data_IF_811128686858
#
_entry.id   IF_811128686858
#
_cell.length_a   1.000
_cell.length_b   1.000
_cell.length_c   1.000
_cell.angle_alpha   90.00
_cell.angle_beta   90.00
_cell.angle_gamma   90.00
#
_symmetry.space_group_name_H-M   'P 1'
#
loop_
_entity.id
_entity.type
_entity.pdbx_description
1 polymer ?
#
# COMPACT_ATOMS: atom_id res chain seq x y z
N UNK A 1 -20.45 -10.97 -17.29
CA UNK A 1 -21.56 -11.85 -17.39
C UNK A 1 -23.27 -10.84 -17.48
N UNK A 2 -23.76 -10.09 -18.15
CA UNK A 2 -24.52 -9.08 -18.01
C UNK A 2 -26.00 -9.71 -18.74
N UNK A 3 -27.05 -9.89 -18.18
CA UNK A 3 -28.03 -10.87 -18.20
C UNK A 3 -29.26 -9.24 -18.72
N UNK A 4 -29.80 -9.54 -20.13
CA UNK A 4 -30.75 -8.30 -20.88
C UNK A 4 -32.13 -8.45 -20.57
N UNK A 5 -32.98 -7.71 -20.75
CA UNK A 5 -34.37 -7.95 -21.15
C UNK A 5 -34.58 -7.97 -22.67
N UNK A 6 -35.54 -8.22 -22.98
CA UNK A 6 -35.73 -8.48 -24.61
C UNK A 6 -35.38 -6.92 -24.86
N UNK A 7 -35.31 -6.68 -25.79
CA UNK A 7 -34.64 -5.46 -26.65
C UNK A 7 -33.68 -5.26 -28.03
N UNK A 8 -34.14 -4.22 -29.00
CA UNK A 8 -33.93 -4.14 -30.26
C UNK A 8 -32.48 -3.12 -29.68
N UNK A 9 -32.05 -2.61 -28.38
CA UNK A 9 -31.47 -1.69 -28.27
C UNK A 9 -30.29 -1.69 -26.58
N UNK A 10 -30.14 -2.88 -26.69
CA UNK A 10 -29.53 -3.57 -25.74
C UNK A 10 -27.69 -2.83 -25.63
N UNK A 11 -27.02 -1.88 -24.57
CA UNK A 11 -25.67 -1.45 -25.04
C UNK A 11 -24.55 -2.30 -23.77
N UNK A 12 -23.38 -1.80 -24.06
CA UNK A 12 -22.81 -2.42 -23.68
C UNK A 12 -21.14 -1.26 -24.07
N UNK A 13 -20.95 -0.71 -23.13
CA UNK A 13 -19.97 0.83 -22.96
C UNK A 13 -18.54 -0.57 -22.45
N UNK A 14 -17.45 0.18 -23.09
CA UNK A 14 -16.50 -0.11 -22.44
C UNK A 14 -15.55 1.17 -22.24
N UNK A 15 -15.40 2.04 -21.51
CA UNK A 15 -15.08 3.59 -21.27
C UNK A 15 -13.35 3.27 -20.71
N UNK A 16 -12.67 3.20 -21.30
CA UNK A 16 -11.11 3.12 -21.36
C UNK A 16 -10.20 4.87 -20.63
N UNK A 17 -10.96 5.64 -21.72
CA UNK A 17 -10.06 7.40 -21.92
C UNK A 17 -10.87 7.87 -20.58
N UNK A 18 -11.90 7.88 -19.89
CA UNK A 18 -11.80 8.81 -18.60
C UNK A 18 -11.63 8.80 -17.31
N UNK A 19 -11.44 9.14 -16.36
CA UNK A 19 -11.10 9.19 -15.09
C UNK A 19 -12.02 8.52 -14.27
N UNK A 20 -11.44 7.80 -13.31
CA UNK A 20 -12.17 6.96 -12.51
C UNK A 20 -11.32 6.89 -11.52
N UNK A 21 -12.74 7.67 -10.44
CA UNK A 21 -12.02 8.05 -8.80
C UNK A 21 -11.34 8.61 -8.65
N UNK A 22 -9.84 7.88 -8.49
CA UNK A 22 -8.45 8.41 -8.23
C UNK A 22 -7.27 8.46 -9.15
N UNK A 23 -7.67 7.87 -9.74
CA UNK A 23 -6.89 7.53 -11.35
C UNK A 23 -6.26 8.65 -11.92
N UNK A 24 -6.87 9.35 -11.71
CA UNK A 24 -5.87 11.07 -12.05
C UNK A 24 -6.13 11.66 -13.41
N UNK A 25 -5.62 12.61 -13.79
CA UNK A 25 -6.30 13.27 -15.05
C UNK A 25 -5.60 11.91 -15.90
N UNK A 26 -6.61 12.28 -17.30
CA UNK A 26 -5.81 11.17 -18.46
C UNK A 26 -5.07 11.86 -19.36
N UNK A 27 -4.04 11.51 -19.27
CA UNK A 27 -2.82 12.13 -20.61
C UNK A 27 -3.05 12.01 -22.30
N UNK A 28 -3.15 10.39 -21.76
CA UNK A 28 -4.01 9.77 -23.10
C UNK A 28 -4.64 8.47 -23.19
N UNK A 29 -5.65 7.67 -24.34
CA UNK A 29 -6.09 6.50 -24.45
C UNK A 29 -6.39 6.13 -25.71
N UNK A 30 -6.82 4.96 -26.25
CA UNK A 30 -6.70 4.82 -27.25
C UNK A 30 -7.42 3.30 -26.96
N UNK A 31 -8.14 2.87 -28.10
CA UNK A 31 -9.29 1.80 -28.22
C UNK A 31 -9.47 1.58 -29.70
N UNK A 32 -9.11 0.28 -29.62
CA UNK A 32 -9.73 -0.55 -30.95
C UNK A 32 -10.50 -1.74 -30.65
N UNK A 33 -12.03 -2.02 -31.67
CA UNK A 33 -12.47 -2.93 -31.26
C UNK A 33 -12.88 -3.85 -32.62
N UNK A 34 -12.50 -4.87 -33.16
CA UNK A 34 -12.34 -5.81 -33.68
C UNK A 34 -13.83 -6.43 -34.58
N UNK A 35 -15.05 -6.20 -34.92
CA UNK A 35 -16.34 -6.49 -34.92
C UNK A 35 -16.30 -8.22 -35.11
N UNK A 36 -14.91 -8.73 -36.28
CA UNK A 36 -15.28 -10.48 -37.08
C UNK A 36 -14.50 -10.98 -35.64
N UNK A 37 -13.89 -10.97 -35.52
CA UNK A 37 -13.27 -11.38 -33.63
C UNK A 37 -14.33 -11.20 -32.77
N UNK A 38 -14.88 -9.95 -32.23
CA UNK A 38 -15.74 -9.40 -31.74
C UNK A 38 -14.27 -9.61 -30.12
N UNK A 39 -13.19 -8.92 -30.60
CA UNK A 39 -12.44 -8.29 -29.80
C UNK A 39 -11.92 -7.13 -29.51
N UNK A 40 -11.77 -6.69 -28.72
CA UNK A 40 -11.22 -4.97 -28.39
C UNK A 40 -9.60 -5.01 -27.42
N UNK A 41 -9.11 -3.94 -27.82
CA UNK A 41 -7.75 -3.48 -26.85
C UNK A 41 -8.00 -2.66 -26.74
N UNK A 42 -7.73 -1.59 -26.01
CA UNK A 42 -7.13 -0.37 -25.25
C UNK A 42 -5.98 -0.20 -24.31
N UNK A 43 -5.22 1.43 -23.83
CA UNK A 43 -4.44 2.08 -23.19
C UNK A 43 -5.08 2.82 -22.65
N UNK A 44 -4.80 3.38 -22.09
CA UNK A 44 -4.41 4.58 -20.43
C UNK A 44 -3.57 5.18 -20.04
N UNK A 45 -3.48 6.22 -20.03
CA UNK A 45 -1.99 6.60 -19.52
C UNK A 45 -2.64 7.69 -18.83
N UNK A 46 -2.57 7.76 -16.91
CA UNK A 46 -3.14 8.63 -16.12
C UNK A 46 -2.24 8.82 -15.32
N UNK A 47 -2.11 10.16 -14.48
CA UNK A 47 -1.36 11.06 -13.61
C UNK A 47 -2.00 10.47 -12.17
N UNK A 48 -1.97 9.72 -11.65
CA UNK A 48 -3.09 8.99 -10.19
C UNK A 48 -2.54 10.34 -8.94
N UNK A 49 -3.40 10.33 -8.56
CA UNK A 49 -3.38 11.99 -7.42
C UNK A 49 -2.11 11.85 -6.35
N UNK A 50 -2.59 10.43 -5.49
CA UNK A 50 -1.23 9.94 -5.05
C UNK A 50 0.28 9.71 -5.32
N UNK A 51 -0.12 8.92 -6.56
CA UNK A 51 1.42 9.06 -7.46
C UNK A 51 1.96 10.78 -7.77
N UNK A 52 1.65 11.95 -8.16
CA UNK A 52 1.87 13.26 -8.29
C UNK A 52 2.28 13.64 -6.83
N UNK A 53 1.51 13.12 -5.77
CA UNK A 53 2.21 13.77 -4.62
C UNK A 53 3.22 13.91 -4.19
N UNK A 54 3.88 12.39 -4.61
CA UNK A 54 4.99 11.99 -4.18
C UNK A 54 6.23 11.46 -5.19
N UNK A 55 5.79 11.35 -5.99
CA UNK A 55 6.38 11.41 -7.29
C UNK A 55 5.85 11.86 -8.63
N UNK A 56 5.86 13.73 -8.58
CA UNK A 56 5.64 14.17 -9.71
C UNK A 56 5.81 14.10 -11.33
N UNK A 57 4.75 13.79 -12.03
CA UNK A 57 5.23 13.77 -13.50
C UNK A 57 5.16 12.53 -13.79
N UNK A 58 5.29 11.27 -12.63
CA UNK A 58 5.27 10.01 -12.41
C UNK A 58 3.61 9.29 -13.23
N UNK A 59 3.86 8.39 -15.06
CA UNK A 59 2.95 8.53 -15.35
C UNK A 59 2.66 6.47 -15.10
N UNK A 60 1.55 6.41 -15.33
CA UNK A 60 0.79 4.91 -14.88
C UNK A 60 0.46 4.47 -16.10
N UNK A 61 0.35 3.66 -16.69
CA UNK A 61 -0.07 3.06 -18.14
C UNK A 61 -0.95 1.52 -17.29
N UNK A 62 -2.02 1.56 -18.22
CA UNK A 62 -2.51 0.65 -17.89
C UNK A 62 -3.29 -0.47 -19.48
N UNK A 63 -2.96 -1.67 -19.46
CA UNK A 63 -3.44 -2.44 -21.13
C UNK A 63 -4.56 -3.02 -21.03
N UNK A 64 -5.13 -2.80 -22.10
CA UNK A 64 -6.69 -4.06 -22.11
C UNK A 64 -6.38 -4.70 -22.94
N UNK A 65 -7.05 -6.01 -22.93
CA UNK A 65 -7.12 -6.75 -24.22
C UNK A 65 -8.58 -7.96 -23.88
N UNK A 66 -9.39 -8.39 -24.29
CA UNK A 66 -10.80 -8.88 -24.22
C UNK A 66 -11.66 -9.42 -25.42
N UNK A 67 -12.31 -10.15 -25.12
CA UNK A 67 -13.33 -10.43 -26.00
C UNK A 67 -14.97 -10.83 -25.60
N UNK A 68 -15.81 -10.45 -26.69
CA UNK A 68 -17.52 -10.47 -26.64
C UNK A 68 -18.16 -11.47 -27.23
N UNK A 69 -18.47 -12.60 -26.38
CA UNK A 69 -19.21 -13.85 -26.90
C UNK A 69 -20.51 -13.52 -28.01
N UNK A 70 -20.66 -12.14 -28.13
CA UNK A 70 -22.00 -12.20 -29.23
C UNK A 70 -21.66 -10.99 -30.11
N UNK A 71 -22.05 -10.94 -31.20
CA UNK A 71 -21.82 -10.00 -32.71
C UNK A 71 -22.67 -8.70 -31.78
N UNK A 72 -22.30 -7.84 -31.93
CA UNK A 72 -23.36 -6.67 -32.07
C UNK A 72 -23.84 -6.17 -33.49
N UNK A 73 -24.67 -5.74 -33.26
CA UNK A 73 -25.53 -5.03 -34.47
C UNK A 73 -25.59 -3.29 -34.74
N UNK A 74 -24.80 -2.99 -33.85
CA UNK A 74 -23.96 -1.94 -34.25
C UNK A 74 -22.99 -1.73 -33.52
N UNK A 75 -21.60 -0.97 -33.83
CA UNK A 75 -20.60 -0.87 -33.20
C UNK A 75 -20.16 0.57 -33.14
N UNK A 76 -19.16 1.31 -32.58
CA UNK A 76 -18.82 2.37 -32.85
C UNK A 76 -17.89 2.87 -31.47
N UNK A 77 -17.44 3.90 -31.86
CA UNK A 77 -16.12 4.69 -30.64
C UNK A 77 -17.15 5.62 -29.94
N UNK A 78 -16.46 6.52 -29.24
CA UNK A 78 -16.61 7.97 -28.63
C UNK A 78 -15.63 8.74 -27.88
N UNK A 79 -15.36 9.41 -27.27
CA UNK A 79 -15.19 10.94 -27.05
C UNK A 79 -15.41 11.47 -26.27
N UNK A 80 -15.63 11.27 -24.54
CA UNK A 80 -16.42 12.22 -23.75
C UNK A 80 -17.96 11.81 -24.09
N UNK A 81 -18.79 12.90 -24.56
CA UNK A 81 -20.52 12.32 -24.63
C UNK A 81 -20.53 12.66 -26.44
N UNK A 82 -19.45 12.36 -27.28
CA UNK A 82 -19.29 12.47 -29.10
C UNK A 82 -19.50 11.17 -29.16
N UNK A 83 -19.90 10.42 -29.73
CA UNK A 83 -20.25 9.46 -30.53
C UNK A 83 -19.87 9.25 -32.01
N UNK A 84 -19.35 8.35 -32.50
CA UNK A 84 -18.68 8.33 -33.58
C UNK A 84 -19.11 6.69 -34.31
N UNK A 85 -20.38 6.43 -34.96
CA UNK A 85 -21.15 5.29 -35.31
C UNK A 85 -19.81 4.63 -36.54
N UNK A 86 -19.52 3.28 -36.82
CA UNK A 86 -19.01 2.53 -37.49
C UNK A 86 -17.16 3.09 -37.80
N UNK A 87 -16.88 4.09 -36.45
CA UNK A 87 -15.54 4.00 -36.07
C UNK A 87 -15.14 3.03 -35.02
N UNK A 88 -14.45 2.11 -35.86
CA UNK A 88 -13.72 1.13 -35.00
C UNK A 88 -12.26 1.13 -33.78
N UNK A 89 -11.87 2.50 -34.55
CA UNK A 89 -10.49 3.00 -33.71
C UNK A 89 -10.48 4.63 -33.41
N UNK A 90 -10.19 4.96 -31.91
CA UNK A 90 -10.22 5.98 -31.50
C UNK A 90 -8.88 6.43 -30.71
N UNK A 91 -8.67 7.93 -30.50
CA UNK A 91 -7.49 8.05 -29.96
C UNK A 91 -7.53 9.26 -29.01
N UNK A 92 -7.81 9.26 -27.46
CA UNK A 92 -7.54 10.56 -26.72
C UNK A 92 -7.99 10.23 -25.51
N UNK A 93 -7.96 11.47 -24.64
CA UNK A 93 -8.63 11.45 -23.14
C UNK A 93 -10.50 10.79 -23.54
N UNK A 94 -11.27 10.35 -23.13
CA UNK A 94 -12.67 10.23 -22.82
C UNK A 94 -12.79 9.19 -24.14
N UNK A 95 -11.79 8.10 -24.11
CA UNK A 95 -11.99 7.15 -25.68
C UNK A 95 -12.56 6.35 -24.98
N UNK A 96 -13.56 5.80 -25.75
CA UNK A 96 -14.52 4.46 -25.28
C UNK A 96 -15.02 3.72 -26.97
N UNK A 97 -15.42 2.47 -26.25
CA UNK A 97 -16.13 1.09 -27.39
C UNK A 97 -17.37 1.61 -27.06
N UNK A 98 -18.55 1.78 -27.68
CA UNK A 98 -20.04 1.23 -27.55
C UNK A 98 -20.67 0.59 -28.55
N UNK A 99 -21.01 -0.52 -28.06
CA UNK A 99 -21.15 -1.82 -28.84
C UNK A 99 -23.32 -1.90 -28.63
N UNK A 100 -24.02 -2.64 -29.87
CA UNK A 100 -25.42 -2.41 -29.57
C UNK A 100 -25.81 -3.71 -29.96
N UNK A 101 -26.67 -4.52 -29.32
CA UNK A 101 -27.37 -5.47 -29.07
C UNK A 101 -28.63 -5.53 -29.60
N UNK A 102 -28.66 -6.65 -30.17
CA UNK A 102 -30.51 -6.91 -29.59
C UNK A 102 -30.28 -8.46 -29.23
N UNK A 103 -31.42 -8.01 -28.11
CA UNK A 103 -31.32 -9.33 -26.95
C UNK A 103 -32.68 -9.98 -26.70
N UNK A 104 -33.23 -11.31 -26.64
CA UNK A 104 -34.07 -12.19 -25.81
C UNK A 104 -34.16 -11.54 -24.23
N UNK A 105 -35.61 -12.32 -24.01
CA UNK A 105 -35.38 -12.35 -22.73
C UNK A 105 -34.67 -12.94 -22.09
N UNK A 106 -33.94 -12.37 -21.14
CA UNK A 106 -32.79 -13.12 -20.38
C UNK A 106 -31.88 -13.43 -21.09
N UNK A 107 -31.39 -12.85 -21.98
CA UNK A 107 -30.05 -13.13 -23.04
C UNK A 107 -28.45 -12.48 -21.78
N UNK A 108 -27.83 -13.49 -21.97
CA UNK A 108 -26.65 -13.08 -21.23
C UNK A 108 -25.68 -12.61 -22.39
N UNK A 109 -24.77 -11.78 -22.13
CA UNK A 109 -23.33 -10.81 -22.49
C UNK A 109 -22.75 -11.45 -22.02
N UNK A 110 -21.63 -12.09 -22.41
CA UNK A 110 -20.37 -12.02 -21.43
C UNK A 110 -19.38 -11.40 -21.91
N UNK A 111 -18.33 -10.88 -21.52
CA UNK A 111 -17.15 -10.61 -21.73
C UNK A 111 -15.68 -11.31 -20.96
N UNK A 112 -15.11 -11.19 -21.83
CA UNK A 112 -13.64 -11.36 -20.91
C UNK A 112 -13.02 -10.43 -21.47
N UNK A 113 -11.62 -10.12 -20.21
CA UNK A 113 -10.92 -9.00 -20.16
C UNK A 113 -9.75 -9.72 -19.09
N UNK A 114 -8.33 -9.19 -19.96
CA UNK A 114 -7.42 -9.53 -19.44
C UNK A 114 -6.61 -7.95 -19.28
N UNK A 115 -5.79 -7.94 -18.47
CA UNK A 115 -4.97 -6.27 -18.02
C UNK A 115 -3.89 -6.82 -18.16
N UNK A 116 -2.92 -5.78 -18.25
CA UNK A 116 -1.73 -5.51 -18.23
C UNK A 116 -0.97 -4.17 -17.85
N UNK A 117 0.01 -3.56 -17.34
CA UNK A 117 0.78 -2.63 -16.85
C UNK A 117 1.88 -2.49 -17.89
N UNK A 118 2.43 -3.37 -18.53
CA UNK A 118 3.31 -3.70 -19.88
C UNK A 118 2.73 -3.42 -21.40
N UNK A 119 2.16 -4.35 -21.33
CA UNK A 119 1.57 -4.09 -22.86
C UNK A 119 -0.08 -4.38 -23.55
N UNK A 120 -0.34 -4.36 -24.37
CA UNK A 120 -1.65 -5.26 -24.50
C UNK A 120 -1.67 -6.75 -24.91
N UNK A 121 -0.28 -6.62 -25.54
CA UNK A 121 0.15 -8.19 -26.10
C UNK A 121 0.29 -9.17 -24.50
N UNK A 122 0.76 -8.42 -24.07
CA UNK A 122 0.54 -9.25 -22.19
C UNK A 122 -0.83 -8.92 -21.51
N UNK A 123 -1.90 -8.15 -21.70
CA UNK A 123 -3.10 -8.32 -21.57
C UNK A 123 -3.90 -9.05 -22.20
N UNK A 124 -3.57 -9.85 -23.26
CA UNK A 124 -4.44 -10.76 -24.20
C UNK A 124 -3.41 -12.12 -23.29
N UNK A 125 -2.23 -11.78 -23.25
CA UNK A 125 -1.26 -13.64 -22.49
C UNK A 125 -2.27 -13.67 -21.53
N UNK A 126 -2.55 -12.94 -20.61
CA UNK A 126 -2.52 -12.97 -18.78
C UNK A 126 -4.50 -13.45 -19.25
N UNK A 127 -5.02 -12.73 -20.27
CA UNK A 127 -6.71 -13.45 -20.28
C UNK A 127 -6.38 -14.84 -20.91
N UNK A 128 -5.46 -15.25 -21.70
CA UNK A 128 -5.72 -16.94 -21.93
C UNK A 128 -5.22 -17.42 -21.34
N UNK A 129 -4.44 -17.28 -20.46
CA UNK A 129 -3.57 -18.12 -19.79
C UNK A 129 -4.78 -18.24 -18.31
N UNK A 130 -5.26 -17.38 -18.04
CA UNK A 130 -6.49 -17.09 -16.71
C UNK A 130 -7.92 -17.58 -17.00
N UNK A 131 -8.13 -17.35 -18.41
CA UNK A 131 -9.66 -17.54 -18.58
C UNK A 131 -10.28 -18.00 -20.42
N UNK A 132 -9.01 -17.89 -20.97
CA UNK A 132 -9.61 -18.49 -22.63
C UNK A 132 -10.56 -19.31 -22.49
N UNK A 133 -10.52 -20.91 -21.54
CA UNK A 133 -11.26 -21.81 -21.90
C UNK A 133 -12.53 -22.10 -21.01
N UNK A 134 -12.55 -20.35 -19.76
CA UNK A 134 -13.31 -20.40 -19.14
C UNK A 134 -14.72 -19.74 -19.01
N UNK A 135 -15.85 -20.85 -18.98
CA UNK A 135 -17.73 -20.22 -18.85
C UNK A 135 -17.22 -19.07 -17.66
N UNK A 136 -18.39 -18.25 -17.73
CA UNK A 136 -18.18 -17.10 -16.25
C UNK A 136 -18.68 -18.49 -15.07
N UNK A 137 -19.38 -19.28 -15.17
CA UNK A 137 -19.96 -20.29 -13.65
C UNK A 137 -18.65 -20.61 -13.60
N UNK A 138 -17.89 -21.38 -14.50
CA UNK A 138 -16.52 -22.26 -14.32
C UNK A 138 -15.44 -20.89 -13.44
N UNK A 139 -15.41 -19.59 -14.40
CA UNK A 139 -14.64 -18.96 -12.96
C UNK A 139 -15.07 -18.48 -12.13
N UNK A 140 -16.26 -18.42 -11.85
CA UNK A 140 -17.37 -18.07 -10.59
C UNK A 140 -16.54 -19.25 -9.16
N UNK A 141 -16.74 -20.40 -9.98
CA UNK A 141 -16.36 -21.80 -9.09
C UNK A 141 -15.37 -21.75 -8.85
N UNK A 142 -14.27 -21.36 -9.55
CA UNK A 142 -12.49 -21.34 -9.48
C UNK A 142 -12.72 -20.02 -8.66
N UNK A 143 -12.83 -18.92 -8.48
CA UNK A 143 -12.63 -17.75 -7.85
C UNK A 143 -13.18 -18.06 -6.26
N UNK A 144 -14.47 -18.75 -6.46
CA UNK A 144 -14.91 -19.35 -4.95
C UNK A 144 -13.92 -20.08 -4.24
N UNK A 145 -14.04 -21.54 -4.80
CA UNK A 145 -13.24 -22.57 -4.68
C UNK A 145 -11.08 -21.55 -3.56
N UNK A 146 -10.69 -20.81 -5.13
CA UNK A 146 -9.39 -19.89 -4.26
C UNK A 146 -9.87 -19.26 -2.47
N UNK A 147 -10.51 -18.69 -2.92
CA UNK A 147 -11.06 -17.67 -1.66
C UNK A 147 -11.34 -19.24 -0.43
N UNK A 148 -12.04 -19.84 -0.41
CA UNK A 148 -12.30 -21.19 0.41
C UNK A 148 -10.91 -21.59 0.70
N UNK A 149 -10.55 -22.08 -0.15
CA UNK A 149 -8.42 -22.40 0.18
C UNK A 149 -7.57 -21.95 1.00
N UNK A 150 -7.67 -20.17 1.05
CA UNK A 150 -6.73 -19.55 1.45
C UNK A 150 -7.59 -19.00 2.64
N UNK A 151 -9.03 -19.20 2.65
CA UNK A 151 -9.31 -18.62 4.12
C UNK A 151 -9.50 -19.53 5.02
N UNK A 152 -9.91 -20.82 5.00
CA UNK A 152 -9.69 -22.22 5.41
C UNK A 152 -8.16 -22.84 5.90
N UNK A 153 -7.15 -21.83 5.59
CA UNK A 153 -5.94 -22.25 6.37
C UNK A 153 -5.88 -22.09 7.71
N UNK A 154 -6.79 -21.34 8.16
CA UNK A 154 -7.11 -20.92 9.61
C UNK A 154 -9.01 -20.88 9.90
N UNK A 155 -8.61 -22.06 10.26
CA UNK A 155 -10.55 -22.39 10.86
C UNK A 155 -10.48 -22.52 12.37
N UNK A 156 -11.57 -21.43 12.70
CA UNK A 156 -12.10 -21.47 14.20
C UNK A 156 -13.56 -22.03 14.39
N UNK A 157 -14.10 -22.51 15.35
CA UNK A 157 -14.67 -23.19 15.87
C UNK A 157 -15.64 -21.96 17.38
N UNK A 158 -16.67 -21.92 16.79
CA UNK A 158 -18.08 -21.05 17.45
C UNK A 158 -19.44 -21.31 17.51
N UNK A 159 -20.03 -21.45 18.44
CA UNK A 159 -21.26 -21.50 18.21
C UNK A 159 -22.22 -20.23 17.97
N UNK A 160 -21.56 -19.31 17.83
CA UNK A 160 -21.97 -17.99 16.74
C UNK A 160 -21.75 -18.25 15.64
N UNK A 161 -22.91 -17.59 14.42
CA UNK A 161 -22.21 -17.45 13.43
C UNK A 161 -22.16 -16.44 12.76
N UNK A 162 -23.00 -15.24 14.17
CA UNK A 162 -22.09 -13.71 13.78
C UNK A 162 -20.35 -13.74 14.03
N UNK A 163 -20.06 -14.69 14.82
CA UNK A 163 -18.66 -14.10 15.35
C UNK A 163 -17.86 -15.11 14.11
N UNK A 164 -18.32 -15.95 13.78
CA UNK A 164 -17.64 -16.68 12.69
C UNK A 164 -17.53 -15.51 11.11
N UNK A 165 -18.71 -15.26 11.07
CA UNK A 165 -18.82 -14.12 9.92
C UNK A 165 -18.27 -13.08 9.87
N UNK A 166 -18.09 -12.75 11.56
CA UNK A 166 -16.84 -11.23 11.86
C UNK A 166 -15.69 -11.50 11.52
N UNK A 167 -15.05 -13.11 12.25
CA UNK A 167 -13.68 -13.23 11.64
C UNK A 167 -13.31 -13.67 10.45
N UNK A 168 -13.96 -14.16 9.41
CA UNK A 168 -13.92 -14.26 8.27
C UNK A 168 -13.86 -13.47 7.08
N UNK A 169 -14.87 -12.48 7.46
CA UNK A 169 -15.17 -11.11 7.27
C UNK A 169 -13.70 -10.02 7.33
N UNK A 170 -13.09 -10.32 8.70
CA UNK A 170 -11.39 -9.57 8.91
C UNK A 170 -10.35 -10.67 8.68
N UNK A 171 -10.81 -11.49 8.29
CA UNK A 171 -9.78 -12.12 7.57
C UNK A 171 -9.93 -11.76 5.87
N UNK A 172 -10.87 -12.20 5.31
CA UNK A 172 -10.79 -11.48 3.73
C UNK A 172 -10.16 -10.43 3.98
N UNK A 173 -10.91 -9.36 4.36
CA UNK A 173 -10.27 -8.20 4.39
C UNK A 173 -8.99 -7.99 4.74
N UNK A 174 -7.81 -8.83 5.71
CA UNK A 174 -6.73 -8.75 5.91
C UNK A 174 -5.88 -8.98 4.79
N UNK A 175 -6.37 -9.98 3.51
CA UNK A 175 -5.98 -10.78 2.81
C UNK A 175 -6.21 -9.78 1.04
N UNK A 176 -7.21 -9.13 1.16
CA UNK A 176 -7.15 -8.05 0.21
C UNK A 176 -5.88 -6.58 -0.17
N UNK A 177 -4.97 -7.49 -0.77
CA UNK A 177 -4.01 -6.95 -0.93
C UNK A 177 -4.14 -5.67 -2.51
N UNK A 178 -2.98 -4.76 -2.79
CA UNK A 178 -3.29 -3.96 -4.37
C UNK A 178 -3.21 -4.85 -5.23
N UNK A 179 -3.00 -6.40 -5.37
CA UNK A 179 -3.18 -7.21 -6.52
C UNK A 179 -1.90 -6.87 -7.15
N UNK A 180 -1.83 -8.15 -8.39
CA UNK A 180 -0.80 -8.28 -9.07
C UNK A 180 -0.55 -7.27 -9.70
N UNK A 181 1.02 -7.09 -10.10
CA UNK A 181 1.40 -5.74 -11.03
C UNK A 181 2.67 -6.58 -12.39
N UNK A 182 2.64 -7.76 -12.71
CA UNK A 182 3.35 -8.33 -13.28
C UNK A 182 2.46 -9.29 -14.28
N UNK A 183 3.01 -9.76 -15.35
CA UNK A 183 2.66 -10.38 -16.16
C UNK A 183 2.97 -11.74 -15.96
N UNK A 184 2.31 -12.61 -16.69
CA UNK A 184 2.27 -14.28 -16.62
C UNK A 184 3.84 -14.60 -17.14
N UNK A 185 4.45 -13.93 -17.86
CA UNK A 185 5.78 -14.00 -18.73
C UNK A 185 6.90 -13.34 -17.54
N UNK A 186 6.15 -12.62 -16.51
CA UNK A 186 7.07 -11.85 -15.47
C UNK A 186 7.51 -10.68 -15.82
N UNK A 187 6.89 -10.05 -17.31
CA UNK A 187 7.19 -8.23 -16.88
C UNK A 187 6.69 -7.44 -15.77
N UNK A 188 6.99 -6.43 -15.64
CA UNK A 188 6.15 -5.67 -14.40
C UNK A 188 6.96 -4.16 -15.24
N UNK A 189 6.46 -3.27 -14.61
CA UNK A 189 6.80 -1.56 -14.73
C UNK A 189 7.84 -1.59 -13.14
N UNK A 190 9.02 -0.95 -14.19
CA UNK A 190 10.36 0.01 -13.42
C UNK A 190 9.55 0.83 -12.61
N UNK A 191 10.33 1.43 -11.62
CA UNK A 191 10.15 2.49 -11.12
C UNK A 191 10.54 4.02 -12.32
N UNK A 192 11.33 3.92 -12.78
CA UNK A 192 11.54 4.60 -13.93
C UNK A 192 10.70 4.73 -15.66
N UNK A 193 10.12 3.98 -15.44
CA UNK A 193 8.63 3.82 -16.23
C UNK A 193 9.04 3.07 -17.50
N UNK A 194 10.71 1.97 -17.13
CA UNK A 194 10.73 1.12 -18.11
C UNK A 194 9.89 -0.39 -17.53
N UNK A 195 10.33 -1.27 -18.68
CA UNK A 195 9.69 -2.91 -18.26
C UNK A 195 10.43 -3.81 -17.66
N UNK A 196 10.36 -4.27 -16.31
CA UNK A 196 11.48 -4.94 -15.68
C UNK A 196 10.96 -6.58 -16.16
N UNK A 197 12.25 -7.14 -15.92
CA UNK A 197 11.52 -8.63 -15.95
C UNK A 197 12.31 -9.71 -15.04
N UNK A 198 11.09 -9.93 -14.11
CA UNK A 198 11.51 -11.30 -12.84
C UNK A 198 11.87 -12.24 -13.99
N UNK A 199 12.64 -13.23 -13.21
CA UNK A 199 13.71 -14.44 -13.69
C UNK A 199 12.43 -15.13 -13.73
N UNK A 200 13.22 -16.07 -14.24
CA UNK A 200 11.95 -17.58 -14.81
C UNK A 200 12.30 -18.55 -14.66
N UNK A 201 11.82 -19.72 -13.91
CA UNK A 201 12.14 -20.89 -13.72
C UNK A 201 12.23 -21.44 -14.84
N UNK A 202 13.02 -22.88 -14.73
CA UNK A 202 13.35 -23.73 -15.70
C UNK A 202 12.07 -24.42 -16.53
N UNK A 203 10.47 -24.05 -16.23
CA UNK A 203 8.87 -24.00 -16.78
C UNK A 203 8.95 -22.43 -17.41
N UNK A 204 9.44 -21.63 -16.91
CA UNK A 204 9.40 -20.28 -17.55
C UNK A 204 8.29 -19.74 -16.68
N UNK A 205 7.87 -19.75 -16.05
CA UNK A 205 7.29 -19.48 -14.58
C UNK A 205 8.00 -18.17 -14.27
N UNK A 206 7.43 -17.04 -13.80
CA UNK A 206 7.99 -15.86 -12.90
C UNK A 206 8.73 -16.75 -11.29
N UNK A 207 9.83 -16.32 -10.72
CA UNK A 207 10.38 -17.35 -9.76
C UNK A 207 9.25 -16.29 -8.35
N UNK A 208 8.69 -15.18 -8.32
CA UNK A 208 7.89 -14.69 -7.53
C UNK A 208 6.89 -13.74 -8.19
N UNK A 209 6.01 -13.25 -7.55
CA UNK A 209 5.24 -12.10 -7.65
C UNK A 209 5.65 -11.15 -7.30
N UNK A 210 5.05 -9.97 -8.61
CA UNK A 210 5.46 -8.28 -8.40
C UNK A 210 3.88 -7.89 -7.61
N UNK A 211 4.01 -6.97 -6.87
CA UNK A 211 2.65 -6.86 -6.29
C UNK A 211 2.75 -5.03 -6.20
N UNK A 212 1.64 -4.58 -6.43
CA UNK A 212 1.34 -3.05 -6.29
C UNK A 212 1.08 -3.24 -4.57
N UNK A 213 1.47 -2.05 -3.73
CA UNK A 213 1.19 -2.16 -2.18
C UNK A 213 0.95 -0.87 -1.58
N UNK A 214 -0.30 -1.21 -1.01
CA UNK A 214 -0.15 0.33 0.20
C UNK A 214 1.20 0.28 1.11
N UNK A 215 0.81 1.78 1.67
CA UNK A 215 1.70 1.98 2.96
C UNK A 215 1.88 0.74 3.99
N UNK A 216 3.25 0.68 4.05
CA UNK A 216 3.12 -0.68 5.08
C UNK A 216 3.47 -0.08 6.71
N UNK A 217 3.25 0.98 6.97
CA UNK A 217 3.19 1.56 8.00
C UNK A 217 1.95 0.54 9.41
N UNK A 218 1.21 0.12 8.91
CA UNK A 218 0.12 -0.06 9.94
C UNK A 218 0.22 -1.93 9.56
N UNK A 219 1.34 -2.60 8.70
CA UNK A 219 1.56 -4.13 8.41
C UNK A 219 1.93 -4.88 10.01
N UNK A 220 3.32 -3.92 10.46
CA UNK A 220 3.85 -4.57 11.60
C UNK A 220 3.05 -5.14 12.66
N UNK A 221 1.74 -4.15 12.86
CA UNK A 221 1.12 -4.66 14.23
C UNK A 221 0.62 -6.26 14.59
N UNK A 222 0.17 -6.22 13.33
CA UNK A 222 -0.29 -7.99 13.27
C UNK A 222 -0.25 -8.86 12.04
N UNK A 223 -0.22 -8.15 10.97
CA UNK A 223 -0.69 -8.16 9.67
C UNK A 223 0.68 -9.05 9.22
N UNK A 224 2.01 -9.08 9.08
CA UNK A 224 3.42 -9.28 8.89
C UNK A 224 3.27 -10.57 9.82
N UNK A 225 2.81 -10.58 11.01
CA UNK A 225 3.10 -11.93 11.63
C UNK A 225 1.73 -13.31 11.21
N UNK A 226 0.30 -12.57 10.94
CA UNK A 226 -0.38 -13.46 10.14
C UNK A 226 0.00 -14.19 9.11
N UNK A 227 0.96 -13.03 7.91
CA UNK A 227 1.41 -13.60 6.73
C UNK A 227 2.55 -14.73 6.92
N UNK A 228 3.58 -14.54 7.93
CA UNK A 228 4.40 -15.72 8.47
C UNK A 228 3.59 -16.87 9.00
N UNK A 229 2.45 -16.59 9.40
CA UNK A 229 1.59 -18.10 10.14
C UNK A 229 1.36 -19.11 8.53
N UNK A 230 0.83 -18.01 7.71
CA UNK A 230 -0.20 -18.47 7.10
C UNK A 230 -0.11 -18.29 5.38
N UNK A 231 0.72 -17.42 4.60
CA UNK A 231 1.35 -17.06 3.45
C UNK A 231 2.31 -16.49 3.75
N UNK A 232 3.60 -17.45 3.75
CA UNK A 232 5.26 -16.98 3.66
C UNK A 232 5.61 -16.96 2.67
N UNK A 233 5.02 -17.68 1.55
CA UNK A 233 5.29 -17.28 0.26
C UNK A 233 5.06 -15.94 -0.05
N UNK A 234 3.89 -15.48 0.05
CA UNK A 234 3.14 -14.27 -0.40
C UNK A 234 4.14 -13.20 0.22
N UNK A 235 4.42 -13.44 1.90
CA UNK A 235 5.41 -12.43 2.69
C UNK A 235 6.47 -12.62 1.57
N UNK A 236 7.45 -13.73 1.31
CA UNK A 236 9.10 -13.72 0.46
C UNK A 236 8.24 -12.76 -0.95
N UNK A 237 7.22 -12.74 -1.28
CA UNK A 237 6.94 -12.29 -2.81
C UNK A 237 7.08 -10.57 -2.51
N UNK A 238 6.43 -10.21 -1.24
CA UNK A 238 6.21 -8.63 -1.15
C UNK A 238 7.93 -8.37 -0.92
N UNK A 239 8.84 -8.88 0.08
CA UNK A 239 9.91 -8.45 -0.08
C UNK A 239 10.78 -8.48 -1.35
N UNK A 240 10.43 -9.61 -2.27
CA UNK A 240 11.45 -9.56 -3.72
C UNK A 240 10.54 -8.34 -4.66
N UNK A 241 9.43 -7.82 -4.45
CA UNK A 241 8.63 -7.14 -5.00
C UNK A 241 9.71 -5.50 -4.55
N UNK A 242 9.59 -5.42 -3.55
CA UNK A 242 10.81 -4.09 -2.75
C UNK A 242 12.43 -4.19 -3.01
N UNK A 243 12.51 -5.48 -3.18
CA UNK A 243 13.91 -5.45 -3.98
C UNK A 243 14.27 -5.48 -5.08
N UNK A 244 12.94 -5.34 -6.21
CA UNK A 244 13.23 -5.27 -7.68
C UNK A 244 13.12 -3.87 -7.54
N UNK A 245 12.42 -3.32 -6.89
CA UNK A 245 12.19 -1.27 -6.92
C UNK A 245 13.41 -0.88 -6.24
N UNK A 246 13.94 -1.28 -5.70
CA UNK A 246 15.66 -1.02 -5.27
C UNK A 246 16.67 -1.26 -6.09
N UNK A 247 16.65 -2.61 -6.59
CA UNK A 247 17.60 -2.54 -7.70
C UNK A 247 16.97 -1.69 -8.76
N UNK A 248 16.04 -0.72 -9.11
CA UNK A 248 15.85 -0.06 -10.61
C UNK A 248 16.18 1.40 -9.97
N UNK A 249 15.61 1.62 -8.87
CA UNK A 249 15.72 3.30 -8.20
C UNK A 249 16.73 3.32 -7.36
N UNK A 250 17.63 2.07 -6.51
CA UNK A 250 18.64 2.36 -5.59
C UNK A 250 17.88 3.01 -4.45
N UNK A 251 16.43 3.07 -4.13
CA UNK A 251 15.37 3.53 -3.23
C UNK A 251 14.31 2.47 -3.00
N UNK A 252 14.25 2.00 -1.39
CA UNK A 252 12.51 1.77 -1.08
C UNK A 252 11.56 3.12 -1.22
N UNK A 253 10.43 2.53 -1.56
CA UNK A 253 9.38 3.53 -1.31
C UNK A 253 8.15 2.91 0.10
N UNK A 254 7.72 3.64 0.54
CA UNK A 254 6.99 2.86 1.95
C UNK A 254 5.50 2.44 1.25
N UNK A 255 4.91 2.90 -0.07
CA UNK A 255 4.07 2.09 -1.02
C UNK A 255 3.80 1.90 -2.17
N UNK A 256 3.63 1.24 -2.98
CA UNK A 256 4.05 0.66 -4.69
C UNK A 256 2.52 1.25 -5.26
N UNK A 257 1.97 1.81 -6.44
CA UNK A 257 1.83 1.67 -7.49
C UNK A 257 2.38 2.14 -8.83
N UNK A 258 2.29 0.53 -9.44
CA UNK A 258 2.70 -0.06 -10.35
C UNK A 258 4.13 0.55 -10.43
N UNK A 259 4.58 0.20 -9.35
CA UNK A 259 6.55 0.68 -9.19
C UNK A 259 6.32 2.34 -8.83
N UNK A 260 5.63 3.03 -9.03
CA UNK A 260 5.96 4.62 -8.43
C UNK A 260 5.53 4.36 -6.93
N UNK A 261 6.50 5.47 -6.43
CA UNK A 261 6.50 5.63 -5.01
C UNK A 261 5.10 6.36 -4.68
N UNK A 262 4.37 5.74 -3.93
CA UNK A 262 3.07 6.35 -2.85
C UNK A 262 3.75 6.06 -1.53
N UNK A 263 3.36 7.29 -0.73
CA UNK A 263 3.03 6.79 1.12
C UNK A 263 1.52 7.73 1.07
N UNK A 264 0.98 6.93 2.35
CA UNK A 264 0.19 7.19 2.95
C UNK A 264 -0.13 7.89 4.19
N UNK A 265 0.24 7.16 5.32
CA UNK A 265 0.15 7.72 6.42
C UNK A 265 1.63 7.69 7.11
N UNK A 266 2.09 8.22 8.21
CA UNK A 266 3.27 7.65 8.44
C UNK A 266 5.05 7.52 7.99
N UNK A 267 5.49 6.41 7.88
CA UNK A 267 6.71 6.83 7.71
C UNK A 267 7.22 5.47 7.07
N UNK A 268 7.86 5.38 5.82
CA UNK A 268 8.25 4.28 5.58
C UNK A 268 8.69 3.08 6.15
N UNK A 269 8.41 2.09 6.57
CA UNK A 269 8.41 0.92 7.28
C UNK A 269 8.85 -0.86 6.77
N UNK A 270 9.28 -0.02 5.24
CA UNK A 270 9.63 -1.21 4.35
C UNK A 270 10.87 -2.24 5.18
N UNK A 271 11.59 -1.45 5.33
CA UNK A 271 12.60 -2.06 6.07
C UNK A 271 12.42 -2.93 7.41
N UNK A 272 11.46 -2.30 8.06
CA UNK A 272 10.93 -3.25 9.47
C UNK A 272 10.71 -4.18 8.79
N UNK A 273 9.46 -4.16 8.14
CA UNK A 273 8.83 -5.66 7.19
C UNK A 273 10.01 -6.31 6.74
N UNK A 274 11.64 -5.77 6.04
CA UNK A 274 11.77 -6.95 5.41
C UNK A 274 12.84 -7.57 6.63
N UNK A 275 13.04 -7.05 7.98
CA UNK A 275 13.97 -7.23 8.96
C UNK A 275 12.89 -8.15 9.85
N UNK A 276 11.64 -8.17 9.99
CA UNK A 276 10.96 -8.43 10.07
C UNK A 276 10.60 -10.09 9.71
N UNK A 277 10.32 -10.33 8.37
CA UNK A 277 10.42 -11.13 7.46
C UNK A 277 11.38 -12.35 7.58
N UNK A 278 12.81 -11.98 7.64
CA UNK A 278 14.11 -12.64 8.04
C UNK A 278 14.34 -13.17 9.69
N UNK A 279 14.03 -12.41 10.51
CA UNK A 279 13.92 -13.50 11.73
C UNK A 279 12.38 -13.82 12.08
N UNK A 280 11.94 -13.93 11.16
CA UNK A 280 10.65 -15.21 10.85
C UNK A 280 11.31 -16.29 10.55
N UNK A 281 11.85 -16.11 9.24
CA UNK A 281 12.94 -17.52 8.77
C UNK A 281 12.47 -17.39 7.31
N UNK A 282 11.82 -16.30 7.07
CA UNK A 282 11.60 -15.90 5.59
C UNK A 282 12.40 -15.36 4.89
N UNK A 283 13.24 -16.15 4.13
CA UNK A 283 14.82 -16.04 3.63
C UNK A 283 14.96 -16.37 2.13
N UNK A 284 13.64 -16.50 1.10
CA UNK A 284 14.03 -17.11 -0.14
C UNK A 284 14.11 -15.55 -1.28
N UNK A 285 14.99 -15.21 -0.35
CA UNK A 285 15.63 -13.60 -1.50
C UNK A 285 16.90 -13.58 -1.41
N UNK A 286 17.33 -12.29 -2.04
CA UNK A 286 18.50 -11.97 -1.96
C UNK A 286 18.81 -11.58 -0.27
N UNK A 287 19.57 -11.89 0.33
CA UNK A 287 19.17 -11.63 2.13
C UNK A 287 20.50 -10.53 2.65
N UNK A 288 21.72 -10.54 1.25
CA UNK A 288 22.80 -9.47 1.49
C UNK A 288 22.39 -8.11 1.21
N UNK A 289 21.22 -7.83 -0.11
CA UNK A 289 20.74 -6.83 -0.82
C UNK A 289 19.69 -6.43 0.04
N UNK A 290 18.28 -7.46 0.91
CA UNK A 290 17.47 -7.15 1.73
C UNK A 290 17.90 -6.34 2.63
N UNK A 291 19.12 -6.74 3.63
CA UNK A 291 19.90 -6.01 4.26
C UNK A 291 20.49 -4.75 3.98
N UNK A 292 21.17 -4.92 3.11
CA UNK A 292 21.82 -3.33 2.34
C UNK A 292 20.36 -2.21 1.66
N UNK A 293 19.84 -2.62 1.78
CA UNK A 293 18.30 -1.57 1.21
C UNK A 293 17.62 -1.27 2.69
N UNK A 294 17.44 -2.25 3.18
CA UNK A 294 17.03 -2.32 4.69
C UNK A 294 17.80 -0.99 5.57
N UNK A 295 19.07 -0.97 5.39
CA UNK A 295 20.30 -0.66 6.05
C UNK A 295 19.98 0.99 5.88
N UNK A 296 20.19 1.10 4.61
CA UNK A 296 20.34 2.19 3.63
C UNK A 296 18.89 3.24 3.78
N UNK A 297 17.95 2.38 3.95
CA UNK A 297 16.46 3.41 4.03
C UNK A 297 16.22 3.68 5.86
N UNK A 298 17.30 3.52 6.73
CA UNK A 298 17.45 4.25 7.80
C UNK A 298 18.49 4.86 7.65
N UNK A 299 19.28 4.53 7.44
CA UNK A 299 20.33 6.09 7.40
C UNK A 299 20.94 6.54 5.90
N UNK A 300 20.47 6.55 4.96
CA UNK A 300 20.56 7.37 3.87
C UNK A 300 19.89 8.53 3.34
N UNK A 301 20.23 9.70 3.68
CA UNK A 301 19.10 11.04 3.21
C UNK A 301 19.95 11.24 2.14
N UNK A 302 20.75 11.37 1.74
CA UNK A 302 21.63 12.15 0.52
C UNK A 302 21.29 11.58 -0.54
N UNK A 303 20.58 12.52 -1.25
CA UNK A 303 20.80 12.33 -2.77
C UNK A 303 19.27 11.55 -2.75
N UNK A 304 18.17 11.47 -1.97
CA UNK A 304 17.05 11.10 -1.96
C UNK A 304 16.32 11.42 -3.44
N UNK A 305 15.92 10.40 -3.73
CA UNK A 305 14.48 10.59 -5.11
C UNK A 305 13.44 11.43 -4.45
N UNK A 306 12.25 11.82 -5.30
CA UNK A 306 11.01 12.33 -4.81
C UNK A 306 10.42 11.18 -4.61
N UNK A 307 9.43 11.04 -3.36
CA UNK A 307 8.79 9.34 -2.92
C UNK A 307 9.05 8.30 -2.25
N UNK A 308 10.77 8.59 -2.35
CA UNK A 308 11.73 7.52 -2.03
C UNK A 308 12.04 7.77 -0.67
N UNK A 309 12.34 6.61 0.27
CA UNK A 309 13.18 6.76 1.40
C UNK A 309 12.05 7.20 2.61
N UNK A 310 12.95 8.35 3.58
CA UNK A 310 12.46 9.08 4.76
C UNK A 310 12.50 10.17 4.59
N UNK A 311 11.81 10.96 4.18
CA UNK A 311 11.86 12.92 3.50
C UNK A 311 12.46 13.10 4.74
N UNK A 312 12.48 13.38 6.27
CA UNK A 312 13.28 14.17 7.05
C UNK A 312 13.98 13.50 7.98
N UNK A 313 14.76 12.42 7.68
CA UNK A 313 15.59 11.44 8.21
C UNK A 313 16.77 12.21 8.26
N UNK A 314 17.09 13.41 7.82
CA UNK A 314 18.50 13.87 7.76
C UNK A 314 18.21 14.78 9.49
N UNK A 315 17.36 14.90 10.15
CA UNK A 315 17.63 15.60 11.27
C UNK A 315 17.41 14.34 12.44
N UNK A 316 17.38 13.12 12.22
CA UNK A 316 17.21 12.08 13.28
C UNK A 316 18.50 11.51 13.20
N UNK A 317 19.17 11.22 11.58
CA UNK A 317 20.50 11.19 11.78
C UNK A 317 21.63 11.97 12.67
N UNK A 318 21.37 13.26 12.38
CA UNK A 318 22.58 14.58 12.73
C UNK A 318 21.90 14.77 13.98
N UNK A 319 20.85 14.88 14.37
CA UNK A 319 20.57 15.78 15.76
C UNK A 319 19.99 14.24 16.36
N UNK A 320 20.03 13.74 16.15
CA UNK A 320 19.17 12.73 17.21
C UNK A 320 17.52 12.72 16.98
N UNK A 321 17.07 13.70 16.33
CA UNK A 321 15.68 13.79 16.27
C UNK A 321 15.11 14.83 15.16
N UNK A 322 13.73 14.52 14.96
CA UNK A 322 13.18 15.57 13.75
C UNK A 322 12.93 16.90 14.54
N UNK A 323 13.19 18.18 13.95
CA UNK A 323 12.89 19.57 14.18
C UNK A 323 11.65 19.51 13.72
N UNK A 324 10.48 19.98 15.07
CA UNK A 324 8.84 20.42 14.94
C UNK A 324 9.23 21.66 13.38
N UNK A 325 8.30 21.50 12.71
CA UNK A 325 8.02 22.80 12.05
C UNK A 325 6.39 22.86 11.72
N UNK A 326 5.89 24.03 11.66
CA UNK A 326 4.04 24.35 11.63
C UNK A 326 3.78 23.79 10.99
N UNK A 327 2.28 23.47 10.61
CA UNK A 327 1.74 22.50 9.79
C UNK A 327 1.83 20.93 9.40
N UNK A 328 1.33 20.46 8.35
CA UNK A 328 1.05 18.89 8.30
C UNK A 328 2.10 18.69 7.05
N UNK A 329 3.43 18.89 6.82
CA UNK A 329 4.07 19.03 6.04
C UNK A 329 5.01 18.19 6.41
N UNK A 330 5.88 17.89 5.92
CA UNK A 330 7.32 17.04 6.32
C UNK A 330 7.90 17.27 4.48
N UNK A 331 9.66 17.76 5.56
CA UNK A 331 10.24 18.27 4.56
C UNK A 331 11.66 17.61 4.99
N UNK A 332 13.39 18.12 4.21
CA UNK A 332 14.45 17.58 4.90
C UNK A 332 14.59 18.03 5.55
N UNK A 333 14.00 19.22 6.04
CA UNK A 333 14.56 20.16 7.14
C UNK A 333 13.62 19.57 8.64
N UNK A 334 12.52 19.30 8.66
CA UNK A 334 11.87 18.82 9.66
C UNK A 334 10.16 18.33 9.15
N UNK A 335 9.66 18.39 9.99
CA UNK A 335 8.33 17.82 10.22
C UNK A 335 7.19 18.46 11.29
N UNK A 336 6.21 18.36 10.58
CA UNK A 336 4.72 18.88 10.98
C UNK A 336 4.31 17.25 12.24
N UNK A 337 5.28 16.54 11.74
CA UNK A 337 4.68 15.07 12.74
C UNK A 337 5.91 14.90 13.25
N UNK A 338 6.77 15.08 13.84
CA UNK A 338 8.41 14.99 14.27
C UNK A 338 8.17 14.09 15.29
N UNK A 339 7.68 14.68 16.20
CA UNK A 339 7.68 13.60 17.39
C UNK A 339 7.04 11.67 17.12
N UNK A 340 5.98 11.33 16.01
CA UNK A 340 5.85 10.55 15.37
C UNK A 340 6.75 9.70 14.60
N UNK A 341 7.48 10.27 13.71
CA UNK A 341 8.06 10.04 12.93
C UNK A 341 9.61 10.20 13.76
N UNK A 342 10.05 10.69 14.43
CA UNK A 342 11.36 10.42 15.07
C UNK A 342 10.80 9.26 16.48
N UNK A 343 10.08 8.70 16.62
CA UNK A 343 9.39 6.84 17.27
C UNK A 343 9.37 6.49 16.31
N UNK A 344 9.00 6.40 15.37
CA UNK A 344 8.58 5.19 14.09
C UNK A 344 10.05 4.90 13.61
N UNK A 345 10.76 5.53 13.69
CA UNK A 345 12.43 5.68 13.21
C UNK A 345 13.06 4.69 14.48
N UNK A 346 13.11 5.48 15.51
CA UNK A 346 13.61 4.60 16.30
C UNK A 346 13.47 3.12 16.46
N UNK A 347 11.41 2.70 16.18
CA UNK A 347 11.16 1.51 16.13
C UNK A 347 11.93 0.82 15.00
N UNK A 348 11.73 1.04 13.52
CA UNK A 348 12.45 0.38 12.70
C UNK A 348 14.05 0.77 12.18
N UNK A 349 14.54 1.54 13.28
CA UNK A 349 16.08 1.44 13.28
C UNK A 349 16.32 0.20 14.46
N UNK A 350 15.97 -0.11 14.97
CA UNK A 350 15.72 -1.43 16.06
C UNK A 350 15.37 -2.46 15.35
N UNK A 351 14.77 -2.22 14.30
CA UNK A 351 14.11 -3.79 13.83
C UNK A 351 15.21 -4.35 13.07
N UNK A 352 16.03 -3.19 12.22
CA UNK A 352 16.94 -3.36 11.87
C UNK A 352 18.38 -3.31 12.30
N UNK A 353 18.57 -3.09 12.93
CA UNK A 353 19.74 -3.36 13.87
C UNK A 353 19.82 -5.11 14.53
N UNK A 354 18.76 -5.20 14.73
CA UNK A 354 17.69 -7.01 14.73
C UNK A 354 18.84 -8.15 13.92
N UNK A 355 18.82 -7.32 12.77
CA UNK A 355 18.79 -7.82 10.87
C UNK A 355 20.43 -7.99 11.01
N UNK A 356 20.65 -7.10 11.53
CA UNK A 356 22.33 -6.81 11.32
C UNK A 356 23.00 -7.54 12.44
N UNK A 357 22.55 -7.66 13.72
CA UNK A 357 22.74 -8.60 14.80
C UNK A 357 22.99 -10.44 14.12
N UNK A 358 21.99 -10.62 13.64
CA UNK A 358 21.72 -11.92 12.96
C UNK A 358 22.59 -12.27 11.49
N UNK A 359 23.03 -10.95 11.00
CA UNK A 359 23.53 -11.44 10.10
C UNK A 359 25.51 -11.21 10.37
N UNK A 360 25.69 -11.00 11.88
CA UNK A 360 27.09 -10.79 12.38
C UNK A 360 27.70 -9.43 11.91
N UNK A 361 27.04 -8.62 11.41
CA UNK A 361 27.27 -6.92 10.88
C UNK A 361 27.29 -6.11 12.62
N UNK A 362 28.12 -6.33 13.14
CA UNK A 362 28.35 -5.44 14.33
C UNK A 362 28.58 -4.11 14.10
N UNK A 363 28.68 -3.35 13.47
CA UNK A 363 29.31 -2.03 12.88
C UNK A 363 27.84 -1.11 12.89
N UNK A 364 27.43 -1.68 11.73
CA UNK A 364 25.78 -1.31 11.40
C UNK A 364 24.84 -1.53 12.93
N UNK A 365 24.73 -2.63 13.40
CA UNK A 365 24.36 -3.07 14.73
C UNK A 365 24.06 -1.80 15.30
N UNK A 366 25.76 -1.51 15.91
CA UNK A 366 26.00 -0.65 16.92
C UNK A 366 25.24 0.76 16.33
N UNK A 367 25.53 1.33 15.46
CA UNK A 367 24.81 2.50 14.69
C UNK A 367 23.36 2.50 14.85
N UNK A 368 23.04 0.93 14.62
CA UNK A 368 21.09 1.32 14.36
C UNK A 368 21.19 1.11 15.61
N UNK A 369 21.18 0.68 16.89
CA UNK A 369 20.89 0.57 18.41
C UNK A 369 21.17 1.80 18.85
N UNK A 370 22.10 2.85 18.33
CA UNK A 370 22.27 4.27 18.84
C UNK A 370 21.16 5.11 18.56
N UNK A 371 20.71 5.07 17.03
CA UNK A 371 19.35 6.06 16.15
C UNK A 371 18.46 5.05 16.87
N UNK A 372 18.00 3.64 17.54
CA UNK A 372 16.74 3.19 18.25
C UNK A 372 16.58 4.05 19.13
N UNK A 373 17.76 4.29 20.02
CA UNK A 373 17.37 5.32 21.43
C UNK A 373 16.94 6.90 21.42
N UNK A 374 17.30 7.26 20.20
CA UNK A 374 16.99 8.42 20.21
C UNK A 374 15.10 9.47 20.27
N UNK A 375 14.38 8.51 20.99
CA UNK A 375 13.14 8.78 21.39
C UNK A 375 13.64 9.47 22.66
N UNK A 376 14.45 9.21 23.29
CA UNK A 376 14.54 9.68 25.18
C UNK A 376 15.41 11.56 24.67
N UNK A 377 15.94 11.53 23.39
CA UNK A 377 15.71 12.91 23.04
C UNK A 377 14.66 14.11 23.00
N UNK A 378 13.71 13.01 23.15
CA UNK A 378 12.62 13.91 22.98
C UNK A 378 11.55 13.54 24.38
N UNK A 379 12.37 12.62 25.14
CA UNK A 379 11.35 12.79 26.69
C UNK A 379 11.44 14.06 27.62
N UNK A 380 10.43 14.85 27.53
CA UNK A 380 10.72 15.76 29.11
C UNK A 380 9.88 15.32 30.33
N UNK A 381 11.05 15.01 30.70
CA UNK A 381 11.10 14.74 32.43
C UNK A 381 10.09 15.73 33.57
N UNK A 382 9.83 16.96 33.00
CA UNK A 382 9.00 17.88 33.88
C UNK A 382 7.63 17.60 33.85
N UNK A 383 7.11 17.20 32.46
CA UNK A 383 5.83 16.62 31.84
C UNK A 383 6.14 15.21 32.32
N UNK A 384 6.47 14.05 31.66
CA UNK A 384 6.60 12.87 31.51
C UNK A 384 6.24 12.49 29.96
N UNK A 385 6.30 13.65 29.31
CA UNK A 385 5.68 13.39 27.94
C UNK A 385 6.65 13.00 26.65
N UNK A 386 6.79 12.52 25.86
CA UNK A 386 7.78 12.51 24.76
C UNK A 386 7.04 13.90 23.37
N UNK A 387 7.96 15.41 23.04
CA UNK A 387 7.27 16.23 23.04
C UNK A 387 8.17 16.89 22.23
N UNK A 388 7.57 17.64 20.99
CA UNK A 388 8.38 18.37 19.93
C UNK A 388 9.14 19.43 20.42
N UNK A 389 10.62 19.35 19.30
CA UNK A 389 11.70 20.22 19.93
C UNK A 389 11.40 21.04 18.29
N UNK A 390 12.29 21.99 18.42
CA UNK A 390 12.05 22.81 17.45
C UNK A 390 13.91 22.82 17.01
N UNK A 391 14.49 23.60 15.83
CA UNK A 391 15.96 23.52 15.48
C UNK A 391 16.77 23.93 16.30
N UNK A 392 16.76 24.40 17.32
CA UNK A 392 17.44 25.34 18.77
C UNK A 392 17.74 24.24 19.84
N UNK A 393 16.98 22.85 19.45
CA UNK A 393 16.76 22.35 20.64
C UNK A 393 15.89 22.12 21.77
N UNK A 394 15.00 23.32 21.81
CA UNK A 394 14.18 23.40 22.58
C UNK A 394 12.68 22.86 22.36
N UNK A 395 12.24 22.24 23.48
CA UNK A 395 10.97 21.71 23.46
C UNK A 395 9.96 23.21 23.44
N UNK A 396 8.57 22.76 22.58
CA UNK A 396 7.85 24.12 22.91
C UNK A 396 7.26 24.36 23.77
N UNK A 397 7.09 25.52 24.04
CA UNK A 397 6.51 26.70 24.77
C UNK A 397 5.47 26.51 25.40
N UNK A 398 4.27 26.31 24.17
CA UNK A 398 3.03 26.52 24.54
C UNK A 398 2.65 24.73 23.93
N UNK A 399 2.25 23.44 25.33
CA UNK A 399 2.62 22.08 25.19
C UNK A 399 0.96 22.00 25.69
N UNK A 400 0.24 21.56 25.09
CA UNK A 400 -1.01 20.85 24.91
C UNK A 400 -1.17 19.44 25.04
N UNK A 401 -0.99 18.58 25.98
CA UNK A 401 -0.94 16.73 25.94
C UNK A 401 -2.65 16.38 25.02
N UNK A 402 -3.13 17.52 24.41
CA UNK A 402 -4.45 16.52 24.12
C UNK A 402 -4.40 17.20 22.37
N UNK A 403 -3.16 18.26 22.43
CA UNK A 403 -3.76 19.03 21.01
C UNK A 403 -3.13 17.80 19.96
N UNK A 404 -3.49 17.65 19.06
CA UNK A 404 -3.61 16.64 17.91
C UNK A 404 -2.62 17.33 16.84
N UNK A 405 -1.65 16.92 16.16
CA UNK A 405 -0.86 16.94 14.64
C UNK A 405 -0.22 18.31 14.91
N UNK A 406 0.36 18.30 16.25
CA UNK A 406 1.25 19.29 16.99
C UNK A 406 2.27 18.52 17.09
N UNK A 407 3.28 17.58 16.56
CA UNK A 407 4.61 16.75 16.13
C UNK A 407 3.90 15.58 15.98
N UNK A 408 2.64 15.13 15.93
CA UNK A 408 1.97 14.03 16.12
C UNK A 408 1.33 13.43 15.06
N UNK A 409 0.94 12.79 14.48
CA UNK A 409 0.28 12.08 12.79
C UNK A 409 -0.91 11.60 13.46
N UNK A 410 -1.81 11.85 13.11
CA UNK A 410 -2.72 11.73 13.32
C UNK A 410 -3.46 11.24 15.19
N UNK A 411 -2.57 11.93 15.35
CA UNK A 411 -2.29 11.72 17.48
C UNK A 411 -2.15 12.87 17.93
N UNK A 412 -1.66 12.63 19.67
CA UNK A 412 -1.65 12.99 20.27
C UNK A 412 -0.29 12.82 21.55
N UNK A 413 0.28 13.44 22.25
CA UNK A 413 1.38 12.90 23.18
C UNK A 413 0.53 12.03 24.32
N UNK A 414 -0.66 11.48 24.56
CA UNK A 414 -1.14 10.87 25.57
C UNK A 414 -1.19 9.37 25.16
N UNK A 415 -1.50 9.83 22.94
CA UNK A 415 -1.34 8.45 22.01
C UNK A 415 0.27 7.57 22.42
N UNK A 416 0.85 8.83 21.75
CA UNK A 416 2.48 8.85 20.90
C UNK A 416 3.36 8.14 21.84
N UNK A 417 3.33 8.58 23.60
CA UNK A 417 4.26 8.93 24.19
C UNK A 417 4.48 7.73 25.03
N UNK A 418 3.40 6.49 24.47
CA UNK A 418 3.78 4.41 25.35
C UNK A 418 4.00 4.09 23.65
N UNK A 419 4.28 4.90 22.54
CA UNK A 419 4.96 4.22 21.22
C UNK A 419 6.20 3.75 21.14
N UNK A 420 6.86 3.24 22.10
CA UNK A 420 8.14 2.70 22.55
C UNK A 420 8.44 1.15 22.36
N UNK A 421 7.47 0.46 21.00
CA UNK A 421 7.03 -0.65 21.62
C UNK A 421 8.41 -1.71 21.60
N UNK A 422 10.30 -1.50 21.12
CA UNK A 422 11.07 -1.44 21.59
C UNK A 422 11.99 -1.55 22.17
N UNK A 423 12.14 -0.45 23.54
CA UNK A 423 12.60 -0.42 24.41
C UNK A 423 11.49 0.31 25.67
N UNK A 424 10.15 -0.61 26.30
CA UNK A 424 9.27 -0.83 27.04
C UNK A 424 10.00 -0.08 28.58
N UNK A 425 10.76 -1.27 28.58
CA UNK A 425 11.67 -1.08 29.98
C UNK A 425 12.25 0.39 30.79
N UNK A 426 13.22 0.78 29.25
CA UNK A 426 13.55 2.10 29.37
C UNK A 426 13.00 3.16 29.65
N UNK A 427 11.58 3.34 28.92
CA UNK A 427 10.74 4.18 29.02
C UNK A 427 9.48 4.02 30.54
N UNK A 428 9.15 2.83 31.47
CA UNK A 428 9.11 2.41 32.07
C UNK A 428 9.92 3.21 33.38
N UNK A 429 11.06 2.97 33.64
CA UNK A 429 12.42 3.25 33.88
C UNK A 429 12.32 4.92 34.20
N UNK A 430 12.28 5.39 32.92
CA UNK A 430 12.61 6.95 33.05
C UNK A 430 11.15 7.52 33.74
N UNK A 431 9.89 7.65 33.36
CA UNK A 431 8.67 7.34 34.23
C UNK A 431 8.38 7.42 35.30
N UNK A 432 8.34 6.15 35.73
CA UNK A 432 8.81 5.60 37.04
C UNK A 432 7.23 4.55 37.02
N UNK A 433 7.58 3.56 37.59
CA UNK A 433 6.73 1.82 37.52
C UNK A 433 5.24 2.69 37.65
N UNK A 434 4.86 3.17 39.11
CA UNK A 434 3.59 3.50 39.46
C UNK A 434 3.07 4.82 38.70
N UNK A 435 3.42 5.76 38.03
CA UNK A 435 3.26 6.55 37.17
C UNK A 435 2.59 5.73 36.08
N UNK A 436 3.78 5.24 35.17
CA UNK A 436 3.54 4.55 33.99
C UNK A 436 2.37 3.49 34.06
N UNK A 437 2.12 2.94 34.98
CA UNK A 437 0.64 2.36 35.67
C UNK A 437 -0.50 3.33 35.23
N UNK A 438 -0.39 4.25 36.39
CA UNK A 438 -1.53 5.16 36.77
C UNK A 438 -1.92 5.71 35.08
N UNK A 439 -1.29 6.27 34.53
CA UNK A 439 -1.28 6.81 32.97
C UNK A 439 -2.00 5.87 32.13
N UNK A 440 -1.46 4.65 31.66
CA UNK A 440 -1.97 4.06 31.09
C UNK A 440 -3.64 3.45 31.65
N UNK A 441 -3.85 3.06 33.17
CA UNK A 441 -4.95 2.80 33.45
C UNK A 441 -5.72 4.76 32.95
N UNK A 442 -5.67 5.31 33.09
CA UNK A 442 -6.19 6.41 33.21
C UNK A 442 -6.59 7.12 31.09
N UNK A 443 -5.70 6.44 30.40
CA UNK A 443 -5.97 6.36 29.03
C UNK A 443 -7.75 5.47 28.84
N UNK A 444 -7.86 4.45 29.53
CA UNK A 444 -8.96 4.07 29.43
C UNK A 444 -9.83 4.28 30.09
N UNK A 445 -9.64 4.89 31.82
CA UNK A 445 -10.52 5.04 33.05
C UNK A 445 -11.31 6.46 32.63
N UNK A 446 -10.47 7.68 32.12
CA UNK A 446 -10.70 8.86 31.69
C UNK A 446 -11.63 9.22 30.50
N UNK A 447 -10.91 8.55 29.99
CA UNK A 447 -11.36 7.93 27.78
C UNK A 447 -13.09 7.53 28.09
N UNK A 448 -13.53 6.70 29.05
CA UNK A 448 -14.70 5.96 29.52
C UNK A 448 -16.23 7.25 29.40
N UNK A 449 -15.40 7.82 30.58
CA UNK A 449 -16.21 9.57 31.26
C UNK A 449 -16.02 10.25 29.61
N UNK A 450 -15.41 10.31 28.94
CA UNK A 450 -15.77 11.54 27.85
C UNK A 450 -15.99 10.73 26.76
N UNK A 451 -16.88 10.97 25.89
CA UNK A 451 -17.55 10.78 25.02
C UNK A 451 -16.56 10.57 23.83
N UNK A 452 -16.00 9.05 23.70
CA UNK A 452 -15.67 8.17 22.55
C UNK A 452 -15.82 8.94 20.70
N UNK A 453 -15.30 9.29 20.67
CA UNK A 453 -15.83 9.43 19.36
C UNK A 453 -16.39 10.66 18.74
N UNK A 454 -16.84 11.43 20.00
CA UNK A 454 -17.71 12.73 19.63
C UNK A 454 -19.12 12.91 19.15
N UNK A 455 -19.55 13.83 18.36
CA UNK A 455 -20.34 13.81 17.40
C UNK A 455 -19.99 13.41 16.11
N UNK A 456 -18.42 13.41 15.52
CA UNK A 456 -18.37 13.22 14.17
C UNK A 456 -17.67 11.66 14.25
N UNK A 457 -18.11 10.89 13.21
CA UNK A 457 -17.92 9.74 13.35
C UNK A 457 -17.23 9.42 11.94
N UNK A 458 -15.67 9.97 12.26
CA UNK A 458 -14.96 9.74 11.32
C UNK A 458 -13.41 9.50 11.55
N UNK A 459 -12.38 9.03 10.92
CA UNK A 459 -10.94 8.91 11.02
C UNK A 459 -10.53 9.18 12.28
N UNK A 460 -10.43 10.45 12.41
CA UNK A 460 -10.03 11.63 13.30
C UNK A 460 -10.71 11.76 14.74
N UNK A 461 -12.02 10.93 14.97
CA UNK A 461 -12.43 10.76 16.11
C UNK A 461 -11.85 9.98 17.12
N UNK A 462 -11.29 10.97 18.12
CA UNK A 462 -10.42 10.58 19.32
C UNK A 462 -9.17 11.38 19.12
N UNK A 463 -8.52 12.13 18.11
CA UNK A 463 -7.49 12.68 18.48
C UNK A 463 -7.30 13.65 19.20
N UNK A 464 -8.78 14.08 19.95
CA UNK A 464 -8.49 15.11 21.34
C UNK A 464 -8.36 14.46 22.61
N UNK A 465 -8.63 12.73 22.61
CA UNK A 465 -9.01 12.02 23.82
C UNK A 465 -7.45 11.10 23.95
N UNK A 466 -7.31 10.63 25.38
CA UNK A 466 -6.44 9.85 25.55
C UNK A 466 -6.21 8.76 24.48
N UNK A 467 -7.25 8.07 24.34
CA UNK A 467 -6.97 6.94 23.36
C UNK A 467 -7.38 6.69 22.23
N UNK A 468 -6.78 6.85 21.04
CA UNK A 468 -6.83 6.86 19.86
C UNK A 468 -7.35 5.15 19.05
N UNK A 469 -8.23 4.55 18.70
CA UNK A 469 -8.46 3.14 18.17
C UNK A 469 -7.68 3.20 16.85
N UNK A 470 -7.75 4.36 15.97
CA UNK A 470 -7.71 4.46 14.65
C UNK A 470 -5.91 4.40 14.02
N UNK A 471 -5.34 4.76 15.12
CA UNK A 471 -3.77 4.66 15.03
C UNK A 471 -2.86 4.21 15.76
#
# INVERSE_FOLDING_TARGET
>A
KYTFPKSDSAYVILDIGNELGESGDVKDAEVTYNPEDRTFTGWVITYPKYVQKYQQGAEVKMFVAGEINKKAEEAGTFINDKQFKDVLHQKGEGAGIYLRFKTEENEAIEIKAGFSYTSAENALANLNAEAENLTFDEALSTATKTWEDELSKIMVTDTSTVNKTKFYTGLFHALLGRGLANDVNGQFPENDGSIGQIPLDANGNPEFNFYNTDAIWGAFWNLTQLWTLAWPGYYNDLVQTHLAVYKNSGWMGDGLANSRFVSGVGTNFVSLMIASAYQAGIRDYDVELAFKAAYENEVRYKNRIEGAGKTDLKGFVENGYINYIPGMETTPEGSGFSVSHTLEYCFSSYAVAQFAKALGKQKEYEELMELSENWKNLYDERTDFIRPKDSSGNFLDDFDPFAPWIGYQEGNAWQYTFYVPHQPKELVEKMGEEKFVKRLDSIFTVSEKTKFGGEQIDAFAGLNYLYNQGN
#
